data_IF_517727373474
#
_entry.id   IF_517727373474
#
_cell.length_a   1.000
_cell.length_b   1.000
_cell.length_c   1.000
_cell.angle_alpha   90.00
_cell.angle_beta   90.00
_cell.angle_gamma   90.00
#
_symmetry.space_group_name_H-M   'P 1'
#
loop_
_entity.id
_entity.type
_entity.pdbx_description
1 polymer ?
#
# COMPACT_ATOMS: atom_id res chain seq x y z
N UNK A 1 3.44 4.63 -5.92
CA UNK A 1 1.80 3.89 -6.65
C UNK A 1 2.74 3.08 -7.60
N UNK A 2 2.43 1.81 -7.52
CA UNK A 2 2.51 0.35 -8.37
C UNK A 2 0.90 0.29 -9.72
N UNK A 3 1.01 0.01 -10.99
CA UNK A 3 0.05 0.17 -11.72
C UNK A 3 0.29 -1.59 -12.10
N UNK A 4 -0.65 -2.91 -12.28
CA UNK A 4 -0.91 -4.09 -12.58
C UNK A 4 -1.84 -3.63 -13.81
N UNK A 5 -2.14 -4.37 -14.61
CA UNK A 5 -3.12 -4.55 -15.47
C UNK A 5 -3.58 -6.48 -15.45
N UNK A 6 -4.54 -6.33 -15.75
CA UNK A 6 -5.13 -8.05 -15.65
C UNK A 6 -6.22 -8.10 -16.34
N UNK A 7 -6.39 -9.44 -16.92
CA UNK A 7 -7.63 -10.27 -17.37
C UNK A 7 -7.73 -11.90 -17.39
N UNK A 8 -7.30 -12.50 -17.75
CA UNK A 8 -6.95 -14.15 -17.90
C UNK A 8 -5.65 -14.48 -16.79
N UNK A 9 -4.74 -13.30 -17.26
CA UNK A 9 -3.75 -13.58 -16.23
C UNK A 9 -3.28 -11.87 -15.85
N UNK A 10 -1.80 -11.46 -14.85
CA UNK A 10 -1.99 -10.47 -14.10
C UNK A 10 -0.34 -9.88 -14.87
N UNK A 11 -0.38 -8.39 -14.62
CA UNK A 11 0.98 -8.31 -15.67
C UNK A 11 1.29 -7.09 -14.34
N UNK A 12 2.89 -6.88 -14.28
CA UNK A 12 3.18 -5.32 -13.85
C UNK A 12 3.32 -4.45 -14.89
N UNK A 13 2.31 -3.25 -14.73
CA UNK A 13 2.64 -2.44 -16.25
C UNK A 13 3.87 -1.47 -15.64
N UNK A 14 4.00 -1.42 -14.38
CA UNK A 14 4.62 -0.06 -13.36
C UNK A 14 4.48 -0.53 -11.95
N UNK A 15 6.43 -1.11 -11.77
CA UNK A 15 6.66 -1.08 -10.51
C UNK A 15 6.48 -0.25 -9.47
N UNK A 16 6.32 -0.50 -8.22
CA UNK A 16 6.02 0.81 -6.91
C UNK A 16 6.99 2.03 -7.30
N UNK A 17 6.76 2.96 -7.41
CA UNK A 17 7.59 4.42 -8.11
C UNK A 17 6.44 5.21 -7.34
N UNK A 18 7.48 6.27 -6.52
CA UNK A 18 7.04 7.85 -6.20
C UNK A 18 6.81 8.55 -7.39
N UNK A 19 7.11 8.22 -8.37
CA UNK A 19 7.13 9.13 -9.73
C UNK A 19 5.76 9.19 -10.48
N UNK A 20 4.46 9.86 -9.96
CA UNK A 20 3.39 10.30 -10.43
C UNK A 20 3.40 10.78 -11.87
N UNK A 21 4.34 11.35 -12.38
CA UNK A 21 4.07 11.55 -13.66
C UNK A 21 4.18 10.49 -14.69
N UNK A 22 4.98 9.86 -14.52
CA UNK A 22 5.18 8.43 -15.14
C UNK A 22 4.10 7.37 -14.88
N UNK A 23 3.49 7.13 -13.64
CA UNK A 23 2.68 6.35 -13.42
C UNK A 23 1.17 6.93 -13.93
N UNK A 24 0.89 8.22 -14.59
CA UNK A 24 0.05 8.84 -15.53
C UNK A 24 0.24 8.58 -16.82
N UNK A 25 1.48 8.44 -17.35
CA UNK A 25 2.13 8.10 -18.27
C UNK A 25 1.92 6.71 -18.73
N UNK A 26 1.92 5.91 -17.77
CA UNK A 26 1.99 4.43 -17.74
C UNK A 26 -0.06 3.86 -18.13
N UNK A 27 -0.52 4.62 -17.09
CA UNK A 27 -2.00 4.47 -17.07
C UNK A 27 -2.74 4.67 -18.73
N UNK A 28 -2.47 6.27 -19.19
CA UNK A 28 -2.83 6.54 -20.38
C UNK A 28 -2.43 5.36 -21.46
N UNK A 29 -1.56 4.50 -21.39
CA UNK A 29 -0.59 3.58 -22.56
C UNK A 29 -1.64 2.11 -22.19
N UNK A 30 -2.43 2.20 -21.37
CA UNK A 30 -3.14 0.58 -21.34
C UNK A 30 -4.48 0.80 -21.97
N UNK A 31 -4.38 -0.43 -23.23
CA UNK A 31 -5.32 -0.88 -23.97
C UNK A 31 -5.93 -1.86 -23.71
N UNK A 32 -6.73 -2.33 -23.86
CA UNK A 32 -7.88 -3.65 -24.06
C UNK A 32 -6.70 -4.90 -24.83
N UNK A 33 -5.93 -3.98 -25.66
CA UNK A 33 -5.33 -5.17 -26.49
C UNK A 33 -3.41 -5.40 -25.51
N UNK A 34 -3.43 -4.61 -24.72
CA UNK A 34 -2.32 -5.04 -23.74
C UNK A 34 -2.21 -6.67 -23.01
N UNK A 35 -3.48 -7.39 -22.87
CA UNK A 35 -2.91 -8.23 -22.14
C UNK A 35 -3.73 -9.90 -23.36
N UNK A 36 -3.51 -10.68 -24.25
CA UNK A 36 -3.56 -11.56 -25.05
C UNK A 36 -4.29 -12.69 -24.53
N UNK A 37 -4.52 -12.59 -22.85
CA UNK A 37 -5.05 -13.99 -22.59
C UNK A 37 -6.58 -13.28 -22.28
N UNK A 38 -7.77 -13.50 -22.70
CA UNK A 38 -8.56 -13.45 -22.15
C UNK A 38 -9.36 -13.95 -21.01
N UNK A 39 -9.99 -13.17 -19.87
CA UNK A 39 -10.61 -13.82 -18.72
C UNK A 39 -10.59 -12.71 -17.92
N UNK A 40 -10.90 -13.23 -16.36
CA UNK A 40 -10.76 -12.41 -15.00
C UNK A 40 -10.28 -12.70 -14.06
N UNK A 41 -8.77 -12.67 -13.99
CA UNK A 41 -8.35 -13.29 -12.48
C UNK A 41 -7.96 -12.69 -11.75
N UNK A 42 -8.69 -12.11 -10.63
CA UNK A 42 -8.73 -11.34 -9.59
C UNK A 42 -7.43 -11.28 -8.41
N UNK A 43 -7.88 -12.68 -8.36
CA UNK A 43 -6.74 -13.58 -6.98
C UNK A 43 -5.48 -13.46 -7.60
N UNK A 44 -4.94 -13.63 -8.90
CA UNK A 44 -3.65 -13.32 -9.31
C UNK A 44 -3.13 -11.98 -9.94
N UNK A 45 -4.10 -11.19 -10.03
CA UNK A 45 -3.68 -9.87 -9.71
C UNK A 45 -3.28 -9.23 -8.42
N UNK A 46 -4.15 -9.95 -7.24
CA UNK A 46 -3.95 -9.43 -5.68
C UNK A 46 -2.40 -10.02 -5.47
N UNK A 47 -2.33 -11.39 -5.85
CA UNK A 47 -1.23 -12.41 -5.92
C UNK A 47 0.38 -11.14 -6.31
N UNK A 48 0.18 -11.09 -7.36
CA UNK A 48 0.96 -10.18 -8.35
C UNK A 48 1.41 -8.42 -7.28
N UNK A 49 0.38 -8.14 -6.81
CA UNK A 49 0.55 -6.96 -6.37
C UNK A 49 1.05 -7.49 -4.63
N UNK A 50 0.67 -8.25 -3.67
CA UNK A 50 1.49 -8.60 -2.80
C UNK A 50 2.93 -8.70 -2.76
N UNK A 51 3.45 -9.97 -4.10
CA UNK A 51 4.65 -9.66 -4.56
C UNK A 51 5.46 -8.27 -4.75
N UNK A 52 4.78 -7.40 -5.60
CA UNK A 52 5.56 -6.20 -5.59
C UNK A 52 5.78 -5.27 -4.81
N UNK A 53 5.18 -5.34 -3.10
CA UNK A 53 5.31 -5.04 -2.30
C UNK A 53 6.51 -5.13 -1.03
N UNK A 54 7.59 -4.49 -1.06
CA UNK A 54 8.79 -4.83 -0.14
C UNK A 54 8.20 -5.50 1.09
N UNK A 55 8.72 -6.58 1.39
CA UNK A 55 8.55 -7.16 2.91
C UNK A 55 9.10 -6.53 4.42
N UNK A 56 10.04 -5.82 3.68
CA UNK A 56 10.65 -4.52 5.37
C UNK A 56 10.06 -3.08 4.63
N UNK A 57 9.29 -3.05 4.41
CA UNK A 57 8.31 -1.73 3.80
C UNK A 57 7.54 -1.01 5.49
N UNK A 58 8.03 -0.16 6.15
CA UNK A 58 6.99 -0.09 7.56
C UNK A 58 5.75 1.24 6.72
N UNK A 59 5.75 1.36 6.02
CA UNK A 59 4.45 1.71 5.60
C UNK A 59 3.43 1.20 4.93
N UNK A 60 2.05 1.89 5.32
CA UNK A 60 0.78 0.89 5.22
C UNK A 60 0.88 1.23 3.80
N UNK A 61 0.16 -0.45 3.57
CA UNK A 61 0.27 -0.96 2.13
C UNK A 61 -1.00 -1.33 1.83
N UNK A 62 -2.03 -0.80 0.59
CA UNK A 62 -2.85 -1.45 -0.16
C UNK A 62 -2.95 -1.33 -1.43
N UNK A 63 -3.74 -2.25 -1.51
CA UNK A 63 -4.50 -2.66 -3.61
C UNK A 63 -5.58 -2.36 -3.38
N UNK A 64 -5.66 -1.40 -4.71
CA UNK A 64 -7.37 -1.12 -5.49
C UNK A 64 -7.60 -1.63 -6.50
N UNK A 65 -8.38 -3.07 -6.28
CA UNK A 65 -8.97 -3.52 -7.98
C UNK A 65 -10.07 -3.12 -7.78
N UNK A 66 -9.95 -2.45 -9.67
CA UNK A 66 -10.86 -1.98 -10.33
C UNK A 66 -11.38 -2.93 -11.07
N UNK A 67 -12.41 -3.39 -11.32
CA UNK A 67 -13.14 -4.61 -12.16
C UNK A 67 -14.90 -4.45 -12.04
N UNK A 68 -15.38 -5.13 -12.97
CA UNK A 68 -16.34 -5.20 -13.07
C UNK A 68 -17.12 -6.56 -12.35
N UNK A 69 -16.00 -7.59 -11.68
CA UNK A 69 -16.38 -8.57 -10.72
C UNK A 69 -16.40 -9.68 -11.21
N UNK A 70 -16.82 -10.15 -12.38
CA UNK A 70 -16.56 -11.57 -13.12
C UNK A 70 -15.25 -12.57 -13.09
N UNK A 71 -15.37 -13.07 -11.76
CA UNK A 71 -14.00 -13.29 -11.46
C UNK A 71 -14.46 -15.14 -11.88
N UNK A 72 -13.85 -15.66 -13.00
CA UNK A 72 -14.09 -17.22 -13.38
C UNK A 72 -12.75 -17.77 -13.53
N UNK A 73 -11.57 -17.15 -13.02
CA UNK A 73 -10.39 -18.31 -13.18
C UNK A 73 -9.83 -18.45 -12.03
N UNK A 74 -10.02 -18.25 -10.86
CA UNK A 74 -9.27 -17.92 -9.47
C UNK A 74 -9.63 -17.62 -8.30
N UNK A 75 -9.51 -17.87 -6.95
CA UNK A 75 -10.24 -17.80 -5.42
C UNK A 75 -9.55 -16.29 -5.31
N UNK A 76 -10.24 -15.13 -5.52
CA UNK A 76 -10.09 -13.91 -5.16
C UNK A 76 -9.89 -13.81 -3.65
N UNK A 77 -11.20 -14.30 -2.88
CA UNK A 77 -10.91 -14.29 -1.59
C UNK A 77 -10.01 -14.70 -1.11
N UNK A 78 -9.33 -15.98 -1.48
CA UNK A 78 -8.26 -16.65 -0.62
C UNK A 78 -6.83 -15.71 -0.97
N UNK A 79 -6.87 -14.64 -2.15
CA UNK A 79 -5.86 -14.12 -2.36
C UNK A 79 -6.23 -12.79 -1.76
N UNK A 80 -7.06 -11.91 -0.94
CA UNK A 80 -7.44 -10.80 -0.64
C UNK A 80 -7.28 -11.04 1.08
N UNK A 81 -7.29 -12.44 1.57
CA UNK A 81 -6.82 -12.85 2.78
C UNK A 81 -5.28 -12.97 2.95
N UNK A 82 -4.79 -13.51 2.05
CA UNK A 82 -3.37 -13.50 2.04
C UNK A 82 -2.67 -12.32 2.10
N UNK A 83 -3.72 -11.25 1.27
CA UNK A 83 -2.92 -9.58 1.35
C UNK A 83 -3.36 -9.25 3.14
N UNK A 84 -4.04 -9.61 3.42
CA UNK A 84 -4.72 -9.16 4.97
C UNK A 84 -3.95 -10.08 5.87
N UNK A 85 -3.55 -10.97 5.72
CA UNK A 85 -2.29 -11.81 6.84
C UNK A 85 -1.07 -11.40 6.66
N UNK A 86 -0.83 -10.56 5.77
CA UNK A 86 0.57 -9.80 5.11
C UNK A 86 0.63 -8.16 5.21
N UNK A 87 -0.69 -7.83 6.09
CA UNK A 87 -0.55 -7.04 6.32
C UNK A 87 -1.09 -5.77 5.45
N UNK A 88 -1.96 -6.07 4.35
CA UNK A 88 -2.12 -5.18 3.24
C UNK A 88 -3.80 -5.31 3.00
N UNK A 89 -4.30 -4.00 3.16
CA UNK A 89 -5.46 -3.83 2.96
C UNK A 89 -6.05 -4.14 1.37
N UNK A 90 -6.95 -4.88 1.14
CA UNK A 90 -8.18 -4.68 -0.50
C UNK A 90 -8.90 -4.06 -0.38
N UNK A 91 -9.02 -3.29 -1.26
CA UNK A 91 -10.35 -2.71 -1.64
C UNK A 91 -10.53 -2.54 -2.69
N UNK A 92 -12.21 -2.47 -3.22
CA UNK A 92 -12.52 -3.33 -4.41
C UNK A 92 -13.42 -2.02 -5.16
N UNK A 93 -13.45 -1.50 -6.02
CA UNK A 93 -14.08 -0.87 -7.15
C UNK A 93 -14.82 -1.50 -8.56
N UNK A 94 -16.40 -1.83 -8.16
CA UNK A 94 -16.90 -2.49 -9.01
C UNK A 94 -17.53 -1.47 -10.13
N UNK A 95 -17.15 -1.42 -11.27
CA UNK A 95 -17.11 -0.88 -12.29
C UNK A 95 -18.33 -1.38 -13.37
N UNK A 96 -19.46 -0.77 -13.48
CA UNK A 96 -20.70 -1.31 -14.94
C UNK A 96 -22.07 -1.43 -13.63
N UNK A 97 -22.84 -2.58 -14.18
CA UNK A 97 -24.66 -2.51 -13.81
C UNK A 97 -24.63 -3.73 -13.43
N UNK A 98 -25.44 -3.80 -12.19
CA UNK A 98 -25.75 -5.15 -11.93
C UNK A 98 -27.11 -5.83 -12.95
N UNK A 99 -27.69 -4.89 -13.38
CA UNK A 99 -28.99 -4.91 -14.76
C UNK A 99 -27.81 -5.83 -16.07
N UNK A 100 -26.80 -5.66 -16.05
CA UNK A 100 -26.18 -6.39 -16.84
C UNK A 100 -26.18 -4.85 -18.00
N UNK A 101 -25.06 -4.82 -18.92
CA UNK A 101 -25.29 -4.41 -20.80
C UNK A 101 -24.24 -4.85 -21.41
N UNK A 102 -24.71 -5.16 -22.48
CA UNK A 102 -23.95 -5.38 -23.65
C UNK A 102 -22.51 -4.90 -24.11
N UNK A 103 -21.77 -5.38 -24.19
CA UNK A 103 -20.70 -5.00 -24.91
C UNK A 103 -20.37 -4.49 -26.36
N UNK A 104 -20.17 -3.50 -26.31
CA UNK A 104 -20.18 -2.62 -27.97
C UNK A 104 -18.68 -2.91 -27.83
N UNK A 105 -18.85 -3.51 -29.92
CA UNK A 105 -17.59 -3.44 -30.25
C UNK A 105 -17.87 -2.61 -32.04
N UNK A 106 -16.83 -2.70 -32.15
CA UNK A 106 -16.77 -1.84 -33.80
C UNK A 106 -17.50 -2.64 -34.70
N UNK A 107 -18.56 -2.07 -35.13
CA UNK A 107 -19.93 -2.75 -35.88
C UNK A 107 -21.09 -3.37 -35.22
N UNK A 108 -21.38 -3.45 -34.35
CA UNK A 108 -22.31 -4.18 -33.15
C UNK A 108 -22.08 -4.34 -31.84
N UNK A 109 -22.63 -5.44 -31.21
CA UNK A 109 -22.32 -6.15 -30.25
C UNK A 109 -21.51 -6.89 -30.39
N UNK A 110 -20.90 -7.81 -29.07
CA UNK A 110 -20.10 -8.32 -28.65
C UNK A 110 -20.89 -9.85 -28.92
N UNK A 111 -20.80 -11.08 -29.77
CA UNK A 111 -22.05 -12.13 -29.87
C UNK A 111 -21.00 -13.38 -29.58
N UNK A 112 -21.41 -14.27 -28.62
CA UNK A 112 -20.70 -15.71 -28.59
C UNK A 112 -20.69 -16.50 -29.63
N UNK A 113 -20.06 -17.80 -29.55
CA UNK A 113 -19.99 -18.63 -30.71
C UNK A 113 -21.56 -19.05 -31.12
N UNK A 114 -22.29 -18.92 -30.56
CA UNK A 114 -23.78 -19.51 -30.75
C UNK A 114 -24.35 -18.55 -31.07
N UNK A 115 -23.75 -17.02 -31.35
CA UNK A 115 -24.53 -16.16 -31.75
C UNK A 115 -25.12 -14.94 -30.82
N UNK A 116 -25.29 -15.35 -29.68
CA UNK A 116 -25.90 -14.30 -28.72
C UNK A 116 -25.08 -13.32 -28.14
N UNK A 117 -25.87 -12.43 -27.88
CA UNK A 117 -25.08 -10.68 -27.52
C UNK A 117 -24.96 -11.51 -26.48
N UNK A 118 -23.91 -10.88 -25.85
CA UNK A 118 -22.59 -11.31 -24.60
C UNK A 118 -22.97 -9.95 -23.63
N UNK A 119 -23.60 -10.26 -22.69
CA UNK A 119 -24.09 -9.42 -21.51
C UNK A 119 -22.80 -9.52 -20.23
N UNK A 120 -22.34 -8.49 -20.19
CA UNK A 120 -21.56 -8.46 -18.65
C UNK A 120 -22.41 -7.75 -17.85
N UNK A 121 -22.12 -8.16 -15.89
CA UNK A 121 -22.81 -8.15 -15.18
C UNK A 121 -21.71 -7.70 -14.43
N UNK A 122 -22.06 -6.42 -13.32
CA UNK A 122 -21.30 -6.23 -12.41
C UNK A 122 -21.75 -7.44 -11.25
N UNK A 123 -20.41 -8.23 -10.46
CA UNK A 123 -20.75 -8.95 -9.52
C UNK A 123 -20.47 -8.15 -8.26
N UNK A 124 -21.03 -7.79 -7.49
CA UNK A 124 -20.80 -6.93 -6.48
C UNK A 124 -21.00 -7.77 -5.10
N UNK A 125 -21.77 -8.93 -5.00
CA UNK A 125 -21.06 -9.95 -4.11
C UNK A 125 -19.88 -10.09 -4.04
N UNK A 126 -19.11 -11.15 -4.84
CA UNK A 126 -17.68 -11.27 -5.04
C UNK A 126 -17.03 -10.14 -4.72
N UNK A 127 -17.13 -9.30 -5.74
CA UNK A 127 -16.43 -7.58 -4.72
C UNK A 127 -16.30 -7.20 -3.10
N UNK A 128 -17.39 -6.91 -3.08
CA UNK A 128 -17.94 -7.22 -1.22
C UNK A 128 -17.25 -8.30 -0.56
N UNK A 129 -17.43 -9.74 -0.69
CA UNK A 129 -16.32 -10.58 -0.26
C UNK A 129 -15.19 -10.29 0.03
N UNK A 130 -14.64 -9.87 -1.20
CA UNK A 130 -12.89 -9.88 -1.43
C UNK A 130 -12.50 -8.44 -1.04
N UNK A 131 -12.96 -7.74 -0.92
CA UNK A 131 -12.66 -5.94 0.03
C UNK A 131 -13.17 -6.78 1.31
N UNK A 132 -14.23 -7.36 2.22
CA UNK A 132 -14.08 -7.79 3.72
C UNK A 132 -12.82 -8.68 3.67
N UNK A 133 -12.51 -9.44 3.02
CA UNK A 133 -11.74 -10.51 3.10
C UNK A 133 -10.19 -10.11 3.32
N UNK A 134 -9.79 -8.69 2.50
CA UNK A 134 -8.56 -8.04 2.76
C UNK A 134 -8.87 -6.91 3.42
N UNK A 135 -9.83 -7.10 4.57
CA UNK A 135 -10.27 -5.69 5.62
C UNK A 135 -9.99 -4.50 4.92
N UNK A 136 -10.57 -4.67 3.85
CA UNK A 136 -10.73 -2.85 2.85
C UNK A 136 -12.16 -2.60 3.17
N UNK A 137 -12.73 -1.98 1.98
CA UNK A 137 -14.18 -1.78 1.83
C UNK A 137 -14.29 -1.97 0.13
N UNK A 138 -15.46 -1.92 -0.04
CA UNK A 138 -16.47 -1.96 -1.41
C UNK A 138 -16.92 -0.79 -2.31
N UNK A 139 -16.71 -0.24 -2.95
CA UNK A 139 -17.66 0.63 -3.40
C UNK A 139 -17.71 0.81 -5.23
N UNK A 140 -19.37 0.81 -5.33
CA UNK A 140 -19.71 0.91 -6.69
C UNK A 140 -18.98 2.22 -7.42
N UNK A 141 -18.40 2.31 -8.32
CA UNK A 141 -18.13 3.37 -9.28
C UNK A 141 -19.81 3.78 -10.20
N UNK A 142 -20.25 4.96 -9.28
CA UNK A 142 -21.36 5.58 -10.33
C UNK A 142 -20.86 6.45 -10.61
N UNK A 143 -21.38 7.74 -11.41
CA UNK A 143 -21.31 8.09 -12.03
C UNK A 143 -21.10 9.65 -10.87
N UNK A 144 -21.30 9.63 -9.66
CA UNK A 144 -20.97 10.08 -8.73
C UNK A 144 -19.38 10.25 -8.20
N UNK A 145 -18.81 11.36 -8.23
CA UNK A 145 -17.21 11.21 -7.76
C UNK A 145 -17.21 10.79 -6.61
N UNK A 146 -18.30 11.02 -5.74
CA UNK A 146 -18.51 10.54 -3.96
C UNK A 146 -18.10 9.17 -3.83
N UNK A 147 -17.98 8.12 -4.75
CA UNK A 147 -17.93 6.59 -4.73
C UNK A 147 -16.28 6.53 -3.96
N UNK A 148 -15.42 6.98 -4.44
CA UNK A 148 -14.20 7.01 -4.29
C UNK A 148 -13.54 7.68 -2.85
N UNK A 149 -14.40 8.66 -2.66
CA UNK A 149 -14.03 9.36 -1.44
C UNK A 149 -14.00 8.46 -0.21
N UNK A 150 -14.60 7.49 0.34
CA UNK A 150 -13.73 6.81 1.41
C UNK A 150 -12.89 5.91 1.67
N UNK A 151 -12.63 5.31 0.20
CA UNK A 151 -11.58 4.70 0.19
C UNK A 151 -10.37 5.05 0.52
N UNK A 152 -10.30 6.67 -0.28
CA UNK A 152 -9.21 7.85 -0.51
C UNK A 152 -8.96 8.13 1.21
N UNK A 153 -10.38 8.47 1.99
CA UNK A 153 -10.04 8.34 3.37
C UNK A 153 -9.39 7.54 4.47
N UNK A 154 -10.21 6.48 3.61
CA UNK A 154 -9.30 5.10 4.91
C UNK A 154 -8.00 4.77 4.18
N UNK A 155 -7.34 5.33 3.19
CA UNK A 155 -6.09 4.98 3.25
C UNK A 155 -5.62 6.44 3.54
N UNK A 156 -5.69 7.62 3.91
CA UNK A 156 -5.08 8.73 4.33
C UNK A 156 -5.23 8.42 6.51
N UNK A 157 -6.46 7.54 6.36
CA UNK A 157 -6.03 7.60 7.85
C UNK A 157 -5.33 6.30 8.22
N UNK A 158 -5.25 5.56 7.51
CA UNK A 158 -3.81 4.53 7.71
C UNK A 158 -2.22 5.16 7.87
N UNK A 159 -2.54 5.98 6.79
CA UNK A 159 -1.05 6.92 6.77
C UNK A 159 -1.18 7.94 8.45
N UNK A 160 -1.90 8.45 8.34
CA UNK A 160 -2.18 9.33 9.83
C UNK A 160 -1.85 8.08 11.40
N UNK A 161 -1.98 7.11 11.00
CA UNK A 161 -2.19 6.59 12.11
C UNK A 161 -0.77 5.74 12.59
N UNK A 162 -0.05 5.55 11.10
CA UNK A 162 1.33 5.21 11.53
C UNK A 162 2.06 6.53 11.97
N UNK A 163 2.48 7.85 11.31
CA UNK A 163 2.37 8.56 11.88
C UNK A 163 2.41 8.83 13.26
N UNK A 164 1.48 8.71 13.55
CA UNK A 164 1.05 9.19 15.30
C UNK A 164 1.66 7.85 16.03
N UNK A 165 1.83 6.63 15.31
CA UNK A 165 2.47 5.40 15.94
C UNK A 165 4.08 5.60 16.26
N UNK A 166 4.78 6.34 15.05
CA UNK A 166 5.87 6.57 15.07
C UNK A 166 6.40 8.03 16.16
N UNK A 167 5.46 8.71 15.88
CA UNK A 167 5.74 9.86 16.99
C UNK A 167 5.51 9.59 18.45
N UNK A 168 4.96 8.17 18.98
CA UNK A 168 4.78 7.97 20.50
C UNK A 168 5.72 6.87 20.54
N UNK A 169 6.92 6.44 19.81
CA UNK A 169 8.20 6.07 20.11
C UNK A 169 9.15 7.24 20.46
N UNK A 170 8.84 7.82 20.58
CA UNK A 170 9.89 9.73 20.96
C UNK A 170 10.54 8.82 22.61
N UNK A 171 11.37 8.47 21.87
CA UNK A 171 13.12 8.72 23.03
C UNK A 171 12.61 8.92 24.22
N UNK A 172 12.35 9.18 25.55
CA UNK A 172 12.22 9.79 26.40
C UNK A 172 13.81 10.24 26.76
N UNK A 173 14.53 11.49 26.04
CA UNK A 173 15.98 11.15 26.29
C UNK A 173 16.29 11.40 27.59
N UNK A 174 16.81 11.04 28.27
CA UNK A 174 17.11 11.25 29.69
C UNK A 174 19.17 11.49 29.49
N UNK A 175 19.44 12.04 28.69
CA UNK A 175 20.57 12.38 28.53
C UNK A 175 20.73 13.83 28.87
N UNK A 176 20.06 14.55 29.43
CA UNK A 176 19.55 15.59 30.60
C UNK A 176 20.08 15.71 31.79
N UNK A 177 20.13 13.92 32.56
CA UNK A 177 20.14 13.68 33.75
C UNK A 177 21.62 13.39 33.98
N UNK A 178 22.21 12.75 32.60
CA UNK A 178 23.86 12.67 32.95
C UNK A 178 24.46 13.68 32.34
N UNK A 179 24.03 14.44 31.98
CA UNK A 179 24.72 15.76 31.37
C UNK A 179 25.00 16.75 33.13
N UNK A 180 23.86 16.57 33.62
CA UNK A 180 23.34 17.54 34.92
C UNK A 180 24.89 16.99 35.53
N UNK A 181 24.61 15.74 35.84
CA UNK A 181 25.39 14.99 37.02
C UNK A 181 27.07 15.19 36.44
N UNK A 182 27.22 15.53 34.95
CA UNK A 182 28.87 15.84 34.57
C UNK A 182 29.18 16.80 35.02
N UNK A 183 28.36 18.06 34.83
CA UNK A 183 28.05 19.16 35.34
C UNK A 183 28.35 19.61 36.62
N UNK A 184 27.76 18.94 37.79
CA UNK A 184 28.19 18.96 38.88
C UNK A 184 29.25 18.25 39.44
N UNK A 185 29.88 17.15 38.47
CA UNK A 185 31.12 16.65 38.65
C UNK A 185 32.34 17.94 38.22
N UNK A 186 32.04 18.60 37.03
CA UNK A 186 32.71 19.54 36.52
C UNK A 186 32.98 20.64 37.74
N UNK A 187 31.73 21.00 38.25
CA UNK A 187 32.01 22.44 39.27
C UNK A 187 32.43 21.92 40.69
N UNK A 188 32.45 20.75 40.58
CA UNK A 188 32.86 20.12 42.22
C UNK A 188 34.73 20.21 41.89
N UNK A 189 34.99 19.75 41.28
CA UNK A 189 36.27 19.78 40.35
C UNK A 189 37.26 21.22 40.22
N UNK A 190 36.23 22.12 39.82
CA UNK A 190 36.84 23.59 40.12
C UNK A 190 36.59 24.58 41.27
N UNK A 191 35.83 24.05 42.38
CA UNK A 191 35.86 24.03 43.93
C UNK A 191 37.05 23.41 44.28
N UNK A 192 36.94 22.39 44.21
CA UNK A 192 37.97 21.63 44.73
C UNK A 192 39.69 21.78 44.03
N UNK A 193 40.06 23.44 44.79
CA UNK A 193 41.39 23.68 44.12
C UNK A 193 42.38 23.00 44.08
N UNK A 194 43.11 22.82 43.06
CA UNK A 194 44.73 22.14 42.75
C UNK A 194 45.78 22.35 43.62
N UNK A 195 45.70 21.36 45.15
CA UNK A 195 46.51 21.48 45.58
C UNK A 195 47.78 21.08 44.63
N UNK A 196 48.67 21.64 44.19
CA UNK A 196 49.47 21.79 43.55
C UNK A 196 50.77 21.23 44.96
N UNK A 197 50.69 19.68 44.52
CA UNK A 197 51.79 18.89 45.81
C UNK A 197 53.22 18.96 44.59
N UNK A 198 53.82 20.24 45.56
CA UNK A 198 55.62 20.37 45.34
C UNK A 198 56.17 19.15 45.95
N UNK A 199 56.18 18.27 44.96
CA UNK A 199 57.04 16.89 45.64
C UNK A 199 57.62 16.94 44.64
N UNK A 200 59.43 17.61 44.57
CA UNK A 200 60.51 17.56 43.73
C UNK A 200 60.82 16.15 43.89
N UNK A 201 60.87 15.07 42.78
CA UNK A 201 61.10 13.98 42.62
C UNK A 201 62.36 13.92 41.64
N UNK A 202 63.12 14.69 41.66
CA UNK A 202 64.70 14.73 41.09
C UNK A 202 65.42 15.09 42.30
N UNK A 203 66.13 14.86 43.27
CA UNK A 203 67.42 15.24 43.34
C UNK A 203 68.51 14.12 42.63
N UNK A 204 69.52 15.07 41.54
CA UNK A 204 70.42 14.77 41.15
C UNK A 204 71.88 14.45 42.32
N UNK A 205 72.07 13.04 42.19
CA UNK A 205 73.26 12.92 43.17
C UNK A 205 74.31 12.82 42.39
N UNK A 206 75.01 13.91 43.11
CA UNK A 206 76.68 13.91 42.35
C UNK A 206 77.58 12.62 43.01
#
# INVERSE_FOLDING_TARGET
IGLIVFAGTSFVQLPITSDYVSAKMFLNSISTESIPIQGTAIGDAINTAIRGFSAQSEHSRAIIVITDGENHEDDAVAAAKQAAEAGIKVYTIGVGSADGQPIPMDGGLLKDKDGNIVVTRLDEETLKEVASAGGGAYVHAGNDEFGLTPIINDIRKMEDEEYNSVVFEEYDEQFMYFLGIALAFFALEMLIGERRSRRHLFEEKK
#
